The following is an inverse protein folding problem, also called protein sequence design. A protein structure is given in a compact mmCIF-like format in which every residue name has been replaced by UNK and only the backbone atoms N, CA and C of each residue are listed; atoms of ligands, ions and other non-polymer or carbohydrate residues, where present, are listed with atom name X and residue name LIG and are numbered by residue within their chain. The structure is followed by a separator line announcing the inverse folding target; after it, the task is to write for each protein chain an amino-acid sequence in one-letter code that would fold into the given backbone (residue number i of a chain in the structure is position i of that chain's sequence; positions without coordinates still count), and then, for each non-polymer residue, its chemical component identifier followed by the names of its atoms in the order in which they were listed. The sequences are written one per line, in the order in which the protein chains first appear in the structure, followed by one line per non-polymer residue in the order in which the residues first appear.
data_IF_988990179706
#
_entry.id   IF_988990179706
#
_cell.length_a   1.000
_cell.length_b   1.000
_cell.length_c   1.000
_cell.angle_alpha   90.00
_cell.angle_beta   90.00
_cell.angle_gamma   90.00
#
_symmetry.space_group_name_H-M   'P 1'
#
loop_
_entity.id
_entity.type
_entity.pdbx_description
1 polymer ?
#
# COMPACT_ATOMS: atom_id res chain seq x y z
N UNK A 1 68.22 -11.34 15.76
CA UNK A 1 68.32 -10.09 15.72
C UNK A 1 67.90 -9.68 14.28
N UNK A 2 67.17 -9.66 13.62
CA UNK A 2 66.50 -9.38 11.89
C UNK A 2 67.27 -10.09 10.88
N UNK A 3 66.65 -10.52 9.92
CA UNK A 3 65.60 -10.30 9.13
C UNK A 3 65.43 -10.97 7.60
N UNK A 4 64.11 -11.46 6.99
CA UNK A 4 63.77 -12.02 5.74
C UNK A 4 64.96 -12.03 5.01
N UNK A 5 64.35 -13.57 3.98
CA UNK A 5 64.40 -13.26 2.53
C UNK A 5 64.96 -14.42 2.00
N UNK A 6 64.89 -15.73 1.43
CA UNK A 6 64.94 -16.51 0.29
C UNK A 6 63.75 -16.42 -0.66
N UNK A 7 63.64 -16.09 -1.61
CA UNK A 7 63.24 -16.51 -2.78
C UNK A 7 64.06 -17.58 -2.98
N UNK A 8 63.76 -19.17 -3.67
CA UNK A 8 63.25 -19.23 -5.14
C UNK A 8 62.68 -20.76 -5.40
N UNK A 9 61.45 -21.16 -6.22
CA UNK A 9 60.95 -22.08 -6.48
C UNK A 9 61.94 -23.12 -7.84
N UNK A 10 62.01 -23.85 -7.96
CA UNK A 10 60.93 -24.50 -8.89
C UNK A 10 60.75 -26.07 -8.50
N UNK A 11 59.06 -26.88 -8.23
CA UNK A 11 58.91 -27.91 -9.04
C UNK A 11 57.61 -27.72 -9.29
N UNK A 12 57.80 -28.53 -11.08
CA UNK A 12 57.45 -28.56 -12.16
C UNK A 12 56.10 -29.81 -11.66
N UNK A 13 55.10 -29.42 -11.86
CA UNK A 13 53.40 -30.13 -11.35
C UNK A 13 52.38 -30.01 -12.57
N UNK A 14 52.07 -30.35 -13.84
CA UNK A 14 51.39 -30.42 -14.27
C UNK A 14 49.84 -31.26 -13.74
N UNK A 15 48.69 -30.43 -13.70
CA UNK A 15 47.45 -30.92 -13.53
C UNK A 15 46.70 -30.60 -14.28
N UNK A 16 45.97 -30.82 -15.39
CA UNK A 16 44.72 -29.90 -16.22
C UNK A 16 43.48 -31.08 -15.10
N UNK A 17 43.08 -30.43 -14.08
CA UNK A 17 41.35 -30.60 -14.10
C UNK A 17 40.62 -29.88 -14.45
N UNK A 18 40.03 -30.33 -15.55
CA UNK A 18 38.72 -29.33 -15.92
C UNK A 18 37.96 -29.47 -14.95
N UNK A 19 37.22 -28.30 -14.49
CA UNK A 19 36.27 -28.04 -13.07
C UNK A 19 35.23 -26.95 -14.22
N UNK A 20 34.27 -28.30 -14.82
CA UNK A 20 32.84 -27.58 -15.23
C UNK A 20 32.35 -27.29 -14.30
N UNK A 21 32.77 -25.87 -13.45
CA UNK A 21 31.84 -25.61 -12.42
C UNK A 21 30.34 -25.43 -12.77
N UNK A 22 29.09 -26.09 -12.64
CA UNK A 22 27.60 -25.56 -12.71
C UNK A 22 27.93 -24.54 -12.05
N UNK A 23 27.68 -22.93 -12.72
CA UNK A 23 26.82 -21.96 -11.85
C UNK A 23 25.13 -22.42 -11.95
N UNK A 24 25.07 -22.81 -10.57
CA UNK A 24 23.35 -22.74 -10.12
C UNK A 24 22.94 -21.65 -10.31
N UNK A 25 22.42 -21.27 -11.07
CA UNK A 25 21.52 -20.03 -10.51
C UNK A 25 20.89 -19.97 -9.15
N UNK A 26 21.62 -19.89 -8.45
CA UNK A 26 20.82 -19.64 -6.96
C UNK A 26 19.83 -17.87 -7.40
N UNK A 27 18.52 -18.44 -7.75
CA UNK A 27 17.36 -17.77 -8.53
C UNK A 27 17.54 -16.99 -6.51
N UNK A 28 18.10 -15.57 -6.59
CA UNK A 28 17.43 -14.99 -5.55
C UNK A 28 16.18 -14.67 -5.25
N UNK A 29 15.59 -15.10 -4.52
CA UNK A 29 14.36 -14.98 -4.44
C UNK A 29 14.41 -13.66 -3.47
N UNK A 30 13.74 -12.88 -4.12
CA UNK A 30 13.37 -11.56 -3.92
C UNK A 30 12.75 -11.68 -2.37
N UNK A 31 13.42 -11.29 -1.17
CA UNK A 31 12.52 -11.33 0.06
C UNK A 31 11.58 -10.29 -0.18
N UNK A 32 10.33 -10.65 0.36
CA UNK A 32 9.40 -9.99 0.35
C UNK A 32 9.66 -9.10 1.68
N UNK A 33 9.08 -7.54 0.98
CA UNK A 33 8.77 -6.78 1.85
C UNK A 33 7.60 -6.90 2.67
N UNK A 34 8.22 -6.96 4.28
CA UNK A 34 7.32 -6.97 5.02
C UNK A 34 6.29 -5.54 5.32
N UNK A 35 4.97 -5.44 5.41
CA UNK A 35 3.73 -4.76 5.08
C UNK A 35 4.16 -3.30 6.35
N UNK A 36 4.80 -3.76 7.30
CA UNK A 36 5.31 -2.67 8.21
C UNK A 36 6.43 -1.73 7.12
N UNK A 37 7.33 -2.29 6.71
CA UNK A 37 8.15 -1.60 5.72
C UNK A 37 7.46 -1.27 4.23
N UNK A 38 6.63 -2.07 3.87
CA UNK A 38 6.09 -1.35 2.80
C UNK A 38 5.27 0.42 2.98
N UNK A 39 4.35 0.32 4.08
CA UNK A 39 3.63 1.06 4.46
C UNK A 39 4.42 2.24 4.50
N UNK A 40 5.59 2.05 5.72
CA UNK A 40 7.06 3.16 5.67
C UNK A 40 7.27 3.76 4.38
N UNK A 41 8.39 2.96 3.50
CA UNK A 41 8.60 3.39 2.48
C UNK A 41 7.66 4.27 1.43
N UNK A 42 6.42 4.16 1.32
CA UNK A 42 5.53 4.19 0.47
C UNK A 42 5.32 5.60 0.76
N UNK A 43 4.98 5.60 2.45
CA UNK A 43 4.75 7.25 2.96
C UNK A 43 6.36 8.30 2.32
N UNK A 44 7.23 7.62 3.21
CA UNK A 44 8.10 8.52 2.96
C UNK A 44 8.08 8.69 1.35
N UNK A 45 8.68 7.75 0.59
CA UNK A 45 8.47 7.95 -1.23
C UNK A 45 7.35 9.05 -1.30
N UNK A 46 6.14 9.24 -0.54
CA UNK A 46 4.88 9.82 -1.06
C UNK A 46 5.63 11.46 -0.78
N UNK A 47 6.10 11.81 0.43
CA UNK A 47 6.41 12.89 1.51
C UNK A 47 7.55 13.03 0.29
N UNK A 48 8.51 12.82 -0.24
CA UNK A 48 9.84 12.83 -0.58
C UNK A 48 9.19 13.53 -2.57
N UNK A 49 8.29 13.07 -2.82
CA UNK A 49 7.82 13.76 -4.02
C UNK A 49 7.25 15.04 -3.98
N UNK A 50 6.36 15.11 -2.60
CA UNK A 50 5.38 15.93 -2.54
C UNK A 50 6.42 17.54 -2.37
N UNK A 51 7.63 16.98 -1.43
CA UNK A 51 8.41 18.13 -1.29
C UNK A 51 9.09 18.50 -2.57
N UNK A 52 9.43 17.77 -3.53
CA UNK A 52 10.21 18.36 -5.19
C UNK A 52 9.34 19.07 -5.74
N UNK A 53 7.73 18.68 -5.71
CA UNK A 53 7.36 19.13 -6.93
C UNK A 53 6.52 20.00 -6.44
N UNK A 54 6.69 21.02 -7.32
CA UNK A 54 5.77 22.46 -6.56
C UNK A 54 4.72 22.89 -7.32
N UNK A 55 4.37 21.66 -8.54
CA UNK A 55 2.62 21.84 -9.00
C UNK A 55 1.73 21.34 -7.74
N UNK A 56 2.20 20.00 -7.34
CA UNK A 56 1.62 19.29 -6.22
C UNK A 56 2.11 20.60 -5.26
N UNK A 57 3.11 21.16 -4.56
CA UNK A 57 2.89 22.22 -3.53
C UNK A 57 2.02 23.04 -3.76
N UNK A 58 2.01 23.68 -4.68
CA UNK A 58 0.72 24.54 -5.14
C UNK A 58 -0.95 23.84 -5.03
N UNK A 59 -0.71 22.81 -4.78
CA UNK A 59 -2.20 22.13 -5.05
C UNK A 59 -2.84 21.44 -6.21
N UNK A 60 -2.23 21.14 -7.28
CA UNK A 60 -2.73 20.88 -8.69
C UNK A 60 -3.32 19.92 -8.16
N UNK A 61 -4.86 19.56 -8.00
CA UNK A 61 -5.28 17.80 -7.66
C UNK A 61 -4.90 17.08 -8.85
N UNK A 62 -4.50 17.32 -9.79
CA UNK A 62 -4.44 16.65 -11.43
C UNK A 62 -3.33 15.71 -10.81
N UNK A 63 -2.19 16.34 -10.43
CA UNK A 63 -0.32 16.23 -9.82
C UNK A 63 -1.01 15.17 -9.12
N UNK A 64 -1.54 15.50 -7.85
CA UNK A 64 -1.79 14.92 -6.46
C UNK A 64 -2.68 13.42 -7.05
N UNK A 65 -3.50 13.54 -7.69
CA UNK A 65 -3.97 12.36 -8.05
C UNK A 65 -3.36 11.45 -8.64
N UNK A 66 -2.28 11.96 -9.58
CA UNK A 66 -1.71 10.78 -10.59
C UNK A 66 -0.75 10.19 -9.03
N UNK A 67 -0.02 11.46 -8.46
CA UNK A 67 1.08 10.43 -7.45
C UNK A 67 0.41 9.39 -6.74
N UNK A 68 -0.99 9.56 -6.07
CA UNK A 68 -1.55 8.86 -5.48
C UNK A 68 -1.75 7.49 -6.06
N UNK A 69 -2.54 7.64 -7.69
CA UNK A 69 -2.75 6.53 -8.02
C UNK A 69 -1.37 5.21 -8.44
N UNK A 70 -0.37 6.34 -8.72
CA UNK A 70 0.87 5.58 -8.88
C UNK A 70 1.67 5.13 -7.82
N UNK A 71 1.77 5.66 -6.82
CA UNK A 71 2.17 5.59 -5.57
C UNK A 71 1.35 5.04 -4.43
N UNK A 72 0.26 4.90 -4.25
CA UNK A 72 -0.58 4.45 -2.77
C UNK A 72 -1.40 3.19 -3.16
N UNK A 73 -2.46 3.48 -4.76
CA UNK A 73 -3.11 2.68 -4.77
C UNK A 73 -2.95 1.39 -4.95
N UNK A 74 -1.32 1.19 -5.88
CA UNK A 74 -0.87 -0.26 -6.10
C UNK A 74 -1.03 -1.10 -4.79
N UNK A 75 -0.99 -0.32 -3.48
CA UNK A 75 -0.64 -1.43 -2.44
C UNK A 75 -1.97 -1.56 -1.86
N UNK A 76 -2.79 -1.38 -2.47
CA UNK A 76 -4.30 -1.64 -2.33
C UNK A 76 -5.33 -2.88 -2.62
N UNK A 77 -5.47 -3.63 -2.11
CA UNK A 77 -7.08 -4.63 -2.55
C UNK A 77 -8.14 -4.22 -2.56
N UNK A 78 -8.60 -3.26 -3.61
CA UNK A 78 -9.70 -2.99 -3.76
C UNK A 78 -10.73 -3.88 -3.86
N UNK A 79 -10.81 -5.10 -4.74
CA UNK A 79 -11.53 -6.04 -4.82
C UNK A 79 -11.94 -6.22 -3.43
N UNK A 80 -11.12 -6.47 -2.50
CA UNK A 80 -11.37 -7.21 -1.01
C UNK A 80 -12.28 -6.22 -0.02
N UNK A 81 -12.00 -5.22 -0.65
CA UNK A 81 -12.21 -4.18 0.06
C UNK A 81 -14.23 -3.50 -0.45
N UNK A 82 -13.88 -3.72 -1.46
CA UNK A 82 -15.57 -3.88 -2.16
C UNK A 82 -15.84 -4.28 -1.40
N UNK A 83 -15.12 -5.82 -1.78
CA UNK A 83 -16.20 -7.50 -1.19
C UNK A 83 -16.41 -7.11 0.15
N UNK A 84 -15.82 -6.64 0.77
CA UNK A 84 -16.12 -6.08 2.62
C UNK A 84 -17.00 -5.38 3.47
N UNK A 85 -16.93 -4.54 1.69
CA UNK A 85 -17.98 -3.41 2.18
C UNK A 85 -19.58 -4.02 1.98
N UNK A 86 -19.49 -4.26 0.52
CA UNK A 86 -20.93 -4.81 -0.05
C UNK A 86 -21.21 -6.31 0.58
N UNK A 87 -20.38 -7.19 1.17
CA UNK A 87 -20.96 -8.18 2.09
C UNK A 87 -21.56 -9.12 1.10
N UNK A 88 -23.17 -9.66 1.43
CA UNK A 88 -23.57 -10.80 0.93
C UNK A 88 -24.24 -10.58 -0.01
N UNK A 89 -24.47 -9.49 -0.66
CA UNK A 89 -24.60 -9.01 -1.81
C UNK A 89 -23.46 -9.15 -3.28
N UNK A 90 -22.28 -9.23 -2.70
CA UNK A 90 -21.20 -9.29 -3.34
C UNK A 90 -21.26 -10.77 -4.24
N UNK A 91 -21.95 -12.01 -3.67
CA UNK A 91 -21.56 -13.40 -4.04
C UNK A 91 -23.18 -13.34 -5.06
N UNK A 92 -23.77 -12.51 -4.86
CA UNK A 92 -25.60 -12.44 -6.25
C UNK A 92 -24.94 -11.49 -7.49
N UNK A 93 -23.65 -10.76 -7.01
CA UNK A 93 -23.59 -9.75 -8.16
C UNK A 93 -22.63 -10.99 -9.05
N UNK A 94 -23.14 -10.13 -10.46
CA UNK A 94 -22.58 -10.41 -11.49
C UNK A 94 -20.69 -10.09 -11.89
N UNK A 95 -19.83 -10.59 -12.59
CA UNK A 95 -18.85 -10.55 -12.97
C UNK A 95 -18.54 -8.79 -13.22
N UNK A 96 -19.68 -8.78 -14.15
CA UNK A 96 -19.49 -7.12 -14.58
C UNK A 96 -20.08 -5.96 -13.45
N UNK A 97 -21.27 -6.81 -12.62
CA UNK A 97 -21.32 -5.74 -11.27
C UNK A 97 -20.57 -5.90 -10.30
N UNK A 98 -19.26 -6.58 -10.23
CA UNK A 98 -18.44 -6.89 -9.18
C UNK A 98 -16.99 -5.81 -9.60
N UNK A 99 -17.42 -5.15 -11.03
CA UNK A 99 -16.07 -4.45 -11.55
C UNK A 99 -16.33 -3.11 -11.48
N UNK A 100 -18.04 -2.95 -11.55
CA UNK A 100 -18.06 -2.06 -11.49
C UNK A 100 -18.60 -1.23 -10.10
N UNK A 101 -18.43 -2.18 -9.34
CA UNK A 101 -18.84 -1.87 -7.83
C UNK A 101 -17.07 -1.33 -7.55
N UNK A 102 -16.24 -2.39 -7.91
CA UNK A 102 -14.92 -2.04 -7.36
C UNK A 102 -14.52 -0.58 -7.79
N UNK A 103 -14.75 -0.50 -9.19
CA UNK A 103 -14.26 0.86 -9.65
C UNK A 103 -15.18 1.95 -9.03
N UNK A 104 -16.49 2.33 -8.16
CA UNK A 104 -16.96 2.72 -8.05
C UNK A 104 -16.82 3.36 -6.63
N UNK A 105 -16.27 2.27 -5.77
CA UNK A 105 -16.32 2.67 -4.37
C UNK A 105 -14.56 2.52 -4.41
N UNK A 106 -13.91 2.27 -5.30
CA UNK A 106 -12.15 3.02 -5.49
C UNK A 106 -12.47 4.33 -6.02
N UNK A 107 -12.70 4.72 -6.66
CA UNK A 107 -13.49 6.74 -6.99
C UNK A 107 -14.32 7.26 -6.12
N UNK A 108 -15.01 6.23 -5.46
CA UNK A 108 -15.47 7.25 -3.93
C UNK A 108 -14.16 7.49 -2.96
N UNK A 109 -13.55 6.55 -2.50
CA UNK A 109 -12.51 6.48 -0.89
C UNK A 109 -11.54 7.22 -1.65
N UNK A 110 -11.07 7.24 -3.26
CA UNK A 110 -9.84 8.12 -3.93
C UNK A 110 -10.19 9.44 -3.41
N UNK A 111 -11.36 10.09 -3.76
CA UNK A 111 -12.31 11.22 -4.15
C UNK A 111 -12.45 11.67 -2.25
N UNK A 112 -12.72 10.91 -1.65
CA UNK A 112 -13.33 11.11 -0.07
C UNK A 112 -12.00 11.46 0.60
N UNK A 113 -10.43 10.47 0.34
CA UNK A 113 -9.41 10.75 1.26
C UNK A 113 -8.26 11.50 0.35
N UNK A 114 -8.27 11.21 -0.60
CA UNK A 114 -7.06 12.87 -1.27
C UNK A 114 -6.87 13.69 -0.95
N UNK A 115 -9.08 14.27 -0.79
CA UNK A 115 -8.55 15.54 -0.09
C UNK A 115 -8.41 15.87 1.52
N UNK A 116 -7.84 14.61 2.11
CA UNK A 116 -7.25 14.44 3.34
C UNK A 116 -5.23 14.52 3.41
N UNK A 117 -5.10 14.29 1.93
CA UNK A 117 -3.26 14.34 1.53
C UNK A 117 -3.70 16.15 1.27
N UNK A 118 -3.58 16.80 2.63
CA UNK A 118 -3.50 18.11 2.43
C UNK A 118 -1.92 18.48 2.24
N UNK A 119 -1.83 19.17 1.24
CA UNK A 119 -0.46 19.28 0.66
C UNK A 119 0.62 19.91 1.71
N UNK A 120 -0.20 21.07 2.26
CA UNK A 120 0.68 21.73 3.28
C UNK A 120 0.46 21.11 4.63
N UNK A 121 -0.07 20.27 4.89
CA UNK A 121 0.28 19.01 5.91
C UNK A 121 1.12 17.98 6.18
N UNK A 122 1.51 17.67 4.20
CA UNK A 122 2.37 16.57 4.07
C UNK A 122 3.84 17.38 3.72
N UNK A 123 4.05 18.48 3.14
CA UNK A 123 4.85 19.26 3.52
C UNK A 123 5.76 19.85 4.61
N UNK A 124 5.01 20.12 5.42
CA UNK A 124 5.73 20.42 7.00
C UNK A 124 5.96 18.68 8.02
N UNK A 125 4.85 17.88 7.45
CA UNK A 125 4.73 16.59 7.67
C UNK A 125 6.50 15.80 7.80
N UNK A 126 6.99 16.11 5.82
CA UNK A 126 8.28 16.00 5.54
C UNK A 126 9.48 16.25 6.45
N UNK A 127 9.18 17.42 6.93
CA UNK A 127 10.08 18.32 7.60
C UNK A 127 10.65 17.22 8.82
N UNK A 128 10.14 16.32 9.35
CA UNK A 128 10.01 15.15 10.69
C UNK A 128 9.85 13.57 9.64
N UNK A 129 9.82 12.54 10.95
CA UNK A 129 8.92 11.56 10.67
C UNK A 129 7.92 11.56 11.33
N UNK A 130 6.82 12.08 10.37
CA UNK A 130 5.44 11.94 10.98
C UNK A 130 4.12 10.68 11.29
N UNK A 131 5.18 9.73 10.64
CA UNK A 131 4.58 8.47 10.62
C UNK A 131 5.54 7.26 11.84
N UNK A 132 4.86 7.46 13.11
CA UNK A 132 5.26 6.37 13.91
C UNK A 132 4.75 4.55 13.86
N UNK A 133 5.29 3.77 13.25
CA UNK A 133 5.11 2.42 12.77
C UNK A 133 5.25 2.13 14.15
N UNK A 134 4.33 0.61 15.17
CA UNK A 134 4.97 0.20 16.03
C UNK A 134 5.05 -1.05 15.57
N UNK A 135 5.65 -1.49 16.46
CA UNK A 135 7.13 -2.98 15.94
C UNK A 135 5.78 -4.16 15.85
N UNK A 136 6.34 -4.87 14.21
CA UNK A 136 5.29 -5.58 13.72
C UNK A 136 6.16 -6.91 13.76
N UNK A 137 5.14 -8.21 14.17
CA UNK A 137 5.92 -9.47 14.76
C UNK A 137 5.37 -10.79 13.98
N UNK A 138 5.31 -10.87 12.38
CA UNK A 138 4.66 -11.68 12.09
C UNK A 138 4.69 -13.15 12.12
N UNK A 139 3.81 -14.25 12.11
CA UNK A 139 4.12 -15.40 12.50
C UNK A 139 4.67 -16.00 10.63
N UNK A 140 5.76 -16.54 10.58
CA UNK A 140 6.20 -17.45 9.93
C UNK A 140 4.97 -17.82 8.23
N UNK A 141 3.90 -18.47 8.73
CA UNK A 141 2.49 -18.56 7.68
C UNK A 141 1.48 -17.43 7.70
N UNK A 142 1.90 -16.46 7.89
CA UNK A 142 0.36 -15.29 8.36
C UNK A 142 0.54 -14.91 6.94
N UNK A 143 -0.78 -14.77 6.44
CA UNK A 143 -1.20 -14.38 5.38
C UNK A 143 -1.96 -13.03 5.40
N UNK A 144 -2.30 -12.83 6.86
CA UNK A 144 -3.04 -11.41 7.36
C UNK A 144 -2.43 -10.69 8.24
N UNK A 145 -2.48 -9.46 8.59
CA UNK A 145 -1.84 -8.72 9.62
C UNK A 145 -2.47 -7.69 9.93
N UNK A 146 -2.24 -6.85 11.02
CA UNK A 146 -2.54 -5.60 11.23
C UNK A 146 -1.15 -4.28 11.74
N UNK A 147 -1.03 -3.92 10.75
CA UNK A 147 0.16 -2.84 10.69
C UNK A 147 -0.56 -1.77 11.23
N UNK A 148 -0.23 -0.87 12.85
CA UNK A 148 -0.79 -0.11 13.61
C UNK A 148 0.33 1.12 13.57
N UNK A 149 0.06 2.03 13.79
CA UNK A 149 0.87 3.60 13.06
C UNK A 149 0.10 4.23 13.90
N UNK A 150 0.63 5.60 14.14
CA UNK A 150 0.16 7.08 14.38
C UNK A 150 1.20 8.13 13.80
N UNK A 151 0.26 8.89 13.30
CA UNK A 151 0.16 10.21 12.30
C UNK A 151 0.32 11.36 13.41
N UNK A 152 1.38 12.21 13.54
CA UNK A 152 1.19 13.10 13.94
C UNK A 152 0.95 14.43 13.16
N UNK A 153 -0.36 14.86 13.53
CA UNK A 153 -0.39 16.54 12.57
C UNK A 153 0.01 17.49 12.94
N UNK A 154 0.35 18.46 12.31
CA UNK A 154 0.97 20.05 12.65
C UNK A 154 0.64 20.73 13.79
N UNK A 155 -0.50 20.46 14.64
CA UNK A 155 -0.72 21.06 15.86
C UNK A 155 -0.41 19.54 17.07
N UNK A 156 0.26 18.79 16.48
CA UNK A 156 0.98 17.81 17.53
C UNK A 156 -0.01 16.91 17.86
N UNK A 157 -1.10 16.45 17.02
CA UNK A 157 -2.64 15.78 17.50
C UNK A 157 -1.98 14.28 16.65
N UNK A 158 -2.30 13.27 17.92
CA UNK A 158 -2.01 12.04 17.60
C UNK A 158 -2.93 11.09 16.90
N UNK A 159 -2.76 10.99 14.96
CA UNK A 159 -4.21 10.33 15.02
C UNK A 159 -3.26 8.84 14.55
N UNK A 160 -4.42 8.09 15.09
CA UNK A 160 -3.77 6.21 15.32
C UNK A 160 -4.86 5.98 14.26
N UNK A 161 -3.75 5.02 13.06
CA UNK A 161 -3.95 4.75 11.72
C UNK A 161 -3.86 3.24 11.80
N UNK A 162 -4.71 1.95 11.92
CA UNK A 162 -4.38 0.55 11.45
C UNK A 162 -5.24 0.60 10.48
N UNK A 163 -3.73 -0.25 9.88
CA UNK A 163 -3.86 -1.17 8.29
C UNK A 163 -4.00 -2.11 8.18
N UNK A 164 -4.96 -3.20 8.06
CA UNK A 164 -5.22 -4.16 7.88
C UNK A 164 -4.94 -4.64 6.15
N UNK A 165 -3.61 -5.87 6.69
CA UNK A 165 -3.02 -6.37 5.47
C UNK A 165 -3.43 -7.48 5.00
N UNK A 166 -3.52 -8.10 4.06
CA UNK A 166 -3.02 -9.19 3.11
C UNK A 166 -2.31 -10.01 2.51
N UNK A 167 -1.31 -11.15 2.81
CA UNK A 167 -0.80 -11.50 1.80
C UNK A 167 -0.93 -11.78 0.62
N UNK A 168 -0.77 -11.34 -0.81
CA UNK A 168 -1.12 -11.93 -2.28
C UNK A 168 -0.16 -12.47 -2.79
N UNK A 169 -0.15 -13.09 -4.17
CA UNK A 169 0.99 -13.53 -4.94
C UNK A 169 1.72 -11.92 -5.35
N UNK A 170 1.36 -11.01 -5.54
CA UNK A 170 2.19 -9.48 -5.79
C UNK A 170 2.83 -9.09 -4.08
N UNK A 171 2.77 -9.86 -3.45
CA UNK A 171 3.38 -9.26 -1.96
C UNK A 171 2.29 -8.80 -1.36
N UNK A 172 1.99 -7.82 0.08
CA UNK A 172 1.30 -7.63 0.62
C UNK A 172 0.33 -6.59 0.35
N UNK A 173 -0.82 -6.26 0.48
CA UNK A 173 -1.86 -5.19 0.10
C UNK A 173 -2.83 -5.20 1.44
N UNK A 174 -2.59 -3.79 1.47
CA UNK A 174 -4.34 -2.98 2.20
C UNK A 174 -5.40 -3.30 1.99
N UNK A 175 -6.16 -3.79 2.60
CA UNK A 175 -7.66 -4.48 2.23
C UNK A 175 -8.60 -3.79 3.04
N UNK A 176 -8.31 -3.05 4.69
CA UNK A 176 -8.91 -1.92 5.23
C UNK A 176 -7.96 -1.08 6.20
N UNK A 177 -7.93 0.31 6.20
CA UNK A 177 -7.37 1.76 6.89
C UNK A 177 -8.50 1.57 7.88
N UNK A 178 -8.15 1.90 9.03
CA UNK A 178 -8.79 1.99 10.54
C UNK A 178 -8.49 3.43 10.73
N UNK A 179 -9.28 4.47 10.55
CA UNK A 179 -8.17 5.61 11.57
C UNK A 179 -9.19 6.38 12.48
N UNK A 180 -8.69 5.99 13.80
CA UNK A 180 -9.08 7.04 14.78
C UNK A 180 -10.46 5.80 15.27
N UNK A 181 -9.95 4.44 14.93
CA UNK A 181 -10.83 3.19 15.28
C UNK A 181 -12.16 3.38 14.75
N UNK A 182 -12.52 3.61 13.27
CA UNK A 182 -13.56 4.01 12.27
C UNK A 182 -12.74 3.54 10.55
N UNK A 183 -13.60 2.22 10.89
CA UNK A 183 -12.95 1.21 9.22
C UNK A 183 -13.51 2.06 8.31
N UNK A 184 -12.56 2.17 7.16
CA UNK A 184 -12.70 2.67 5.77
C UNK A 184 -13.81 1.78 4.87
N UNK A 185 -13.64 0.28 5.04
CA UNK A 185 -14.20 -0.30 4.73
C UNK A 185 -15.67 -0.68 5.55
N UNK A 186 -15.73 -0.90 6.67
CA UNK A 186 -16.89 -1.39 7.66
C UNK A 186 -18.09 0.09 7.95
N UNK A 187 -17.29 1.13 7.74
CA UNK A 187 -18.48 1.96 7.57
C UNK A 187 -19.39 2.33 6.79
N UNK A 188 -19.39 1.56 5.59
CA UNK A 188 -20.03 1.94 4.52
C UNK A 188 -20.94 0.27 4.34
N UNK A 189 -20.75 -0.59 5.20
CA UNK A 189 -21.41 -1.91 5.05
C UNK A 189 -22.94 -1.53 5.27
N UNK A 190 -23.51 -0.73 6.43
CA UNK A 190 -25.16 -0.65 6.79
C UNK A 190 -25.54 -0.48 5.19
N UNK A 191 -25.09 1.04 5.07
CA UNK A 191 -25.46 1.56 3.62
C UNK A 191 -25.72 0.84 2.84
N UNK A 192 -24.90 0.27 2.13
CA UNK A 192 -24.52 -0.80 1.20
C UNK A 192 -25.27 -1.78 1.35
N UNK A 193 -25.75 -2.34 2.51
CA UNK A 193 -26.65 -3.10 2.63
C UNK A 193 -28.12 -3.16 2.63
N UNK A 194 -28.02 -1.90 2.76
CA UNK A 194 -29.71 -1.76 2.86
C UNK A 194 -30.55 -1.04 1.76
N UNK A 195 -28.98 -0.16 0.77
CA UNK A 195 -29.23 -0.01 -0.75
C UNK A 195 -29.76 -1.33 -1.57
N UNK A 196 -28.88 -2.63 -1.90
CA UNK A 196 -28.87 -3.56 -2.07
C UNK A 196 -30.60 -4.16 -1.95
N UNK A 197 -30.75 -4.22 -0.19
CA UNK A 197 -31.85 -4.78 -0.12
C UNK A 197 -32.65 -3.65 -0.95
N UNK A 198 -33.12 -2.59 -0.97
CA UNK A 198 -33.83 -1.68 -1.38
C UNK A 198 -34.31 -1.63 -3.21
N UNK A 199 -32.77 -2.04 -3.48
CA UNK A 199 -33.06 -1.48 -4.93
C UNK A 199 -32.01 -2.67 -6.05
N UNK A 200 -31.18 -4.18 -5.11
CA UNK A 200 -30.43 -4.43 -6.03
C UNK A 200 -28.85 -3.88 -5.90
N UNK A 201 -28.23 -4.64 -6.48
CA UNK A 201 -26.74 -4.72 -6.69
C UNK A 201 -26.51 -3.40 -7.77
N UNK A 202 -27.45 -3.10 -8.74
CA UNK A 202 -27.62 -2.13 -9.34
C UNK A 202 -27.68 -0.43 -8.94
N UNK A 203 -29.07 -0.43 -7.99
CA UNK A 203 -29.09 0.44 -6.95
C UNK A 203 -27.85 0.85 -6.59
N UNK A 204 -27.18 -0.18 -5.64
CA UNK A 204 -26.33 0.41 -5.15
C UNK A 204 -24.88 0.84 -5.58
N UNK A 205 -24.79 0.53 -7.27
CA UNK A 205 -24.30 0.98 -8.59
C UNK A 205 -24.53 2.43 -8.84
N UNK A 206 -25.76 2.54 -8.77
CA UNK A 206 -26.24 3.80 -8.96
C UNK A 206 -24.99 4.98 -8.05
N UNK A 207 -26.28 4.27 -6.85
CA UNK A 207 -25.81 5.30 -5.53
C UNK A 207 -24.50 5.20 -5.35
N UNK A 208 -23.57 4.92 -5.71
CA UNK A 208 -21.77 5.28 -5.99
C UNK A 208 -21.83 6.01 -7.25
N UNK A 209 -21.82 5.79 -8.00
CA UNK A 209 -21.76 6.51 -9.59
C UNK A 209 -22.24 8.44 -8.64
N UNK A 210 -23.28 8.45 -8.33
CA UNK A 210 -24.17 9.73 -7.22
C UNK A 210 -23.30 10.01 -7.32
N UNK A 211 -22.81 9.64 -6.03
CA UNK A 211 -22.25 9.99 -4.51
C UNK A 211 -20.27 10.28 -5.55
N UNK A 212 -20.04 9.73 -6.70
CA UNK A 212 -19.01 9.99 -7.21
C UNK A 212 -18.95 11.19 -8.25
N UNK A 213 -20.38 11.64 -8.67
CA UNK A 213 -20.69 12.87 -9.39
C UNK A 213 -20.61 14.13 -8.98
N UNK A 214 -20.84 13.84 -7.30
CA UNK A 214 -20.81 15.02 -6.61
C UNK A 214 -19.54 15.47 -5.81
N UNK A 215 -19.10 14.34 -6.13
CA UNK A 215 -17.24 14.77 -5.71
C UNK A 215 -16.36 15.51 -7.07
N UNK A 216 -17.11 15.66 -7.89
CA UNK A 216 -16.31 15.76 -9.05
C UNK A 216 -16.78 17.69 -9.42
N UNK A 217 -18.15 17.88 -9.06
CA UNK A 217 -19.10 19.10 -8.60
C UNK A 217 -18.29 19.97 -7.95
#
# INVERSE_FOLDING_TARGET
MKIASKLWLPFIGLFISLAVGGLAGLSAVAAEIPPDQMIRSTTKEVLAIVQKDKNIQAGDKQKIIELVEAKVLPHFNFTRMTMLAVGRGWRDATPQQRENLVKQFRTLLVGTYSNALNVSSALEAARGDPLEIKPLTLKPDANQAVVQSVFTTLDGVPIPIDYRVEKGADGWKVYDVIVEGISLVTNYRSTFSDEINRSGVDGLIKLLADKNGKLKS
#
